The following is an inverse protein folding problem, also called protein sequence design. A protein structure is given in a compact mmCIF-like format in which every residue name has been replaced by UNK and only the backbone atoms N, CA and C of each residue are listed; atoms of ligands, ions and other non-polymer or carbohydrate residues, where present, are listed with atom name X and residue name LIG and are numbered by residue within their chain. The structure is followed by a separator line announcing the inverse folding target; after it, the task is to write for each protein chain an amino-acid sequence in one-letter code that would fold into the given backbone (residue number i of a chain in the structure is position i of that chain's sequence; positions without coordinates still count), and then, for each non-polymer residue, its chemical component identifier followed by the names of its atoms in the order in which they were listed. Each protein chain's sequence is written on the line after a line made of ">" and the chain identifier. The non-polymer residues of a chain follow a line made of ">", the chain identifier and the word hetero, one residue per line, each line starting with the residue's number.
data_IF_895439395364
#
_entry.id   IF_895439395364
#
_cell.length_a   1.000
_cell.length_b   1.000
_cell.length_c   1.000
_cell.angle_alpha   90.00
_cell.angle_beta   90.00
_cell.angle_gamma   90.00
#
_symmetry.space_group_name_H-M   'P 1'
#
loop_
_entity.id
_entity.type
_entity.pdbx_description
1 polymer ?
#
# COMPACT_ATOMS: atom_id res chain seq x y z
N UNK A 1 10.73 -12.57 -4.33
CA UNK A 1 9.87 -11.16 -4.79
C UNK A 1 10.40 -11.32 -6.62
N UNK A 2 9.52 -10.91 -7.39
CA UNK A 2 9.18 -11.06 -8.83
C UNK A 2 10.32 -9.55 -9.31
N UNK A 3 10.35 -9.81 -10.77
CA UNK A 3 11.17 -8.42 -11.36
C UNK A 3 10.52 -7.25 -11.08
N UNK A 4 8.93 -7.60 -11.57
CA UNK A 4 7.49 -6.49 -11.45
C UNK A 4 7.56 -5.76 -10.18
N UNK A 5 7.46 -6.47 -8.83
CA UNK A 5 7.57 -6.23 -7.58
C UNK A 5 9.00 -5.26 -7.34
N UNK A 6 9.86 -5.73 -7.55
CA UNK A 6 11.58 -4.85 -7.38
C UNK A 6 11.05 -3.93 -8.62
N UNK A 7 10.68 -3.25 -9.59
CA UNK A 7 10.79 -2.30 -10.37
C UNK A 7 9.38 -1.44 -10.32
N UNK A 8 8.57 -1.90 -9.36
CA UNK A 8 7.63 -0.99 -8.87
C UNK A 8 7.93 -0.38 -7.39
N UNK A 9 7.79 -1.47 -6.54
CA UNK A 9 8.50 -0.92 -5.69
C UNK A 9 9.86 0.02 -5.73
N UNK A 10 10.91 -0.20 -6.33
CA UNK A 10 11.56 0.73 -5.96
C UNK A 10 11.41 1.89 -6.77
N UNK A 11 10.57 2.14 -7.61
CA UNK A 11 10.12 3.28 -7.94
C UNK A 11 9.58 3.99 -7.37
N UNK A 12 8.46 3.39 -6.60
CA UNK A 12 7.79 3.86 -5.17
C UNK A 12 8.91 4.54 -4.71
N UNK A 13 10.03 4.17 -4.28
CA UNK A 13 10.96 4.56 -2.99
C UNK A 13 11.49 5.58 -3.92
N UNK A 14 12.05 5.63 -4.83
CA UNK A 14 12.56 6.76 -5.50
C UNK A 14 11.75 7.80 -5.56
N UNK A 15 10.45 7.83 -6.21
CA UNK A 15 9.61 9.01 -5.70
C UNK A 15 9.53 9.67 -4.46
N UNK A 16 9.26 8.62 -3.48
CA UNK A 16 8.95 8.92 -2.06
C UNK A 16 10.47 9.76 -1.59
N UNK A 17 11.64 9.51 -1.95
CA UNK A 17 12.86 9.98 -1.61
C UNK A 17 12.74 10.97 -2.21
N UNK A 18 12.57 11.66 -3.38
CA UNK A 18 12.47 13.00 -4.35
C UNK A 18 11.34 13.66 -3.48
N UNK A 19 10.40 12.73 -3.12
CA UNK A 19 9.55 14.11 -2.34
C UNK A 19 9.94 14.32 -0.77
N UNK A 20 10.46 13.26 -0.05
CA UNK A 20 11.38 13.94 1.37
C UNK A 20 10.09 13.09 2.20
N UNK A 21 9.47 12.01 1.83
CA UNK A 21 7.98 11.27 2.28
C UNK A 21 8.39 10.06 2.37
N UNK A 22 10.05 9.85 2.90
CA UNK A 22 10.25 7.80 2.82
C UNK A 22 9.16 7.36 3.79
N UNK A 23 9.61 7.74 5.17
CA UNK A 23 8.80 7.89 6.65
C UNK A 23 7.87 7.41 6.21
N UNK A 24 6.81 8.04 5.88
CA UNK A 24 5.24 8.22 6.00
C UNK A 24 5.27 7.08 5.28
N UNK A 25 5.25 7.23 4.09
CA UNK A 25 5.03 6.09 3.08
C UNK A 25 5.65 4.74 2.92
N UNK A 26 6.81 4.46 4.36
CA UNK A 26 7.09 3.52 4.06
C UNK A 26 5.73 2.91 5.34
N UNK A 27 5.73 3.34 6.52
CA UNK A 27 4.84 3.44 7.28
C UNK A 27 3.00 3.23 7.11
N UNK A 28 2.90 3.69 6.41
CA UNK A 28 1.29 3.37 5.29
C UNK A 28 1.94 2.18 4.62
N UNK A 29 2.17 2.00 3.79
CA UNK A 29 2.55 0.91 3.34
C UNK A 29 2.38 -0.90 4.04
N UNK A 30 3.09 -0.44 4.81
CA UNK A 30 2.98 -1.86 5.82
C UNK A 30 1.64 -1.87 6.00
N UNK A 31 1.13 -0.21 7.02
CA UNK A 31 -0.39 -0.66 6.79
C UNK A 31 -1.56 -0.98 6.32
N UNK A 32 -1.18 -0.53 5.19
CA UNK A 32 -1.80 -1.19 3.64
C UNK A 32 -1.65 -2.60 3.86
N UNK A 33 -0.17 -3.05 3.49
CA UNK A 33 -0.46 -4.42 3.47
C UNK A 33 -1.20 -5.16 4.52
N UNK A 34 -0.57 -4.78 5.75
CA UNK A 34 -1.92 -5.59 6.67
C UNK A 34 -3.22 -5.46 6.62
N UNK A 35 -3.75 -4.39 6.20
CA UNK A 35 -5.51 -4.29 5.78
C UNK A 35 -5.81 -5.08 4.69
N UNK A 36 -4.96 -5.25 3.73
CA UNK A 36 -4.86 -6.28 2.81
C UNK A 36 -5.09 -7.71 3.20
N UNK A 37 -4.10 -8.02 3.59
CA UNK A 37 -3.66 -9.11 4.41
C UNK A 37 -5.38 -9.78 5.43
N UNK A 38 -5.86 -8.58 6.16
CA UNK A 38 -6.63 -8.56 6.87
C UNK A 38 -8.14 -8.84 5.90
N UNK A 39 -8.36 -8.40 5.05
CA UNK A 39 -9.63 -8.12 4.25
C UNK A 39 -9.56 -8.50 2.61
N UNK A 40 -9.07 -9.55 2.47
CA UNK A 40 -8.93 -10.72 1.16
C UNK A 40 -10.16 -10.56 0.37
N UNK A 41 -11.35 -10.52 1.03
CA UNK A 41 -12.48 -10.04 -0.32
C UNK A 41 -12.25 -8.44 -0.98
N UNK A 42 -11.42 -7.67 -0.22
CA UNK A 42 -11.66 -6.08 -0.30
C UNK A 42 -10.48 -6.56 -2.30
N UNK A 43 -9.31 -7.18 -1.85
CA UNK A 43 -8.54 -7.10 -2.51
C UNK A 43 -8.99 -8.27 -3.93
N UNK A 44 -9.79 -8.79 -3.41
CA UNK A 44 -10.24 -9.74 -4.89
C UNK A 44 -11.15 -9.00 -5.76
N UNK A 45 -12.07 -8.40 -4.88
CA UNK A 45 -12.75 -7.19 -5.95
C UNK A 45 -12.09 -6.33 -6.45
N UNK A 46 -10.58 -5.78 -5.91
CA UNK A 46 -10.18 -4.84 -6.89
C UNK A 46 -9.27 -5.44 -7.89
N UNK A 47 -9.28 -6.92 -8.09
CA UNK A 47 -8.91 -7.95 -9.01
C UNK A 47 -9.68 -8.66 -9.63
N UNK A 48 -11.24 -8.23 -9.79
CA UNK A 48 -11.74 -8.92 -10.38
C UNK A 48 -12.10 -8.48 -11.71
N UNK A 49 -12.01 -9.45 -12.61
CA UNK A 49 -11.75 -8.54 -14.00
C UNK A 49 -13.00 -7.87 -14.77
N UNK A 50 -14.54 -8.66 -14.01
CA UNK A 50 -15.60 -8.20 -14.77
C UNK A 50 -15.90 -6.74 -14.08
N UNK A 51 -15.46 -6.05 -13.54
CA UNK A 51 -15.19 -4.69 -12.73
C UNK A 51 -14.55 -3.85 -13.33
N UNK A 52 -15.39 -3.41 -14.09
CA UNK A 52 -14.47 -1.79 -15.09
C UNK A 52 -13.54 -1.27 -14.03
N UNK A 53 -12.51 -0.96 -14.53
CA UNK A 53 -10.33 -0.31 -13.87
C UNK A 53 -11.21 1.14 -13.27
N UNK A 54 -12.15 1.85 -13.82
CA UNK A 54 -12.76 2.92 -13.25
C UNK A 54 -13.58 2.81 -11.81
N UNK A 55 -13.87 2.13 -11.33
CA UNK A 55 -14.62 1.32 -10.48
C UNK A 55 -13.60 0.82 -9.26
N UNK A 56 -12.75 -0.11 -10.20
CA UNK A 56 -11.79 -0.89 -9.10
C UNK A 56 -10.96 0.34 -8.41
N UNK A 57 -10.47 1.13 -8.95
CA UNK A 57 -9.79 2.33 -8.76
C UNK A 57 -10.29 3.48 -7.71
N UNK A 58 -11.62 3.40 -7.85
CA UNK A 58 -12.48 4.34 -7.34
C UNK A 58 -12.82 3.90 -5.52
N UNK A 59 -12.74 2.30 -5.87
CA UNK A 59 -13.02 1.75 -4.33
C UNK A 59 -11.49 2.37 -3.75
N UNK A 60 -10.34 2.17 -4.20
CA UNK A 60 -9.08 2.29 -3.68
C UNK A 60 -9.33 4.29 -3.26
N UNK A 61 -9.76 4.97 -4.30
CA UNK A 61 -9.79 6.60 -3.75
C UNK A 61 -10.91 6.42 -2.25
N UNK A 62 -11.93 5.92 -2.28
CA UNK A 62 -13.23 5.75 -1.39
C UNK A 62 -11.94 5.54 -0.03
N UNK A 63 -11.38 4.24 -0.33
CA UNK A 63 -10.79 3.96 0.89
C UNK A 63 -9.61 4.71 1.49
N UNK A 64 -8.60 5.05 0.81
CA UNK A 64 -7.34 5.85 1.44
C UNK A 64 -7.14 7.08 0.67
N UNK A 65 -8.36 7.74 -0.11
CA UNK A 65 -7.84 8.58 -0.54
C UNK A 65 -7.79 9.76 0.24
N UNK A 66 -8.19 10.18 1.76
CA UNK A 66 -8.05 11.20 2.24
C UNK A 66 -7.22 10.48 3.56
N UNK A 67 -6.88 9.20 3.76
CA UNK A 67 -5.82 9.15 4.74
C UNK A 67 -4.35 8.61 4.59
N UNK A 68 -4.41 8.34 3.18
CA UNK A 68 -3.07 8.31 2.74
C UNK A 68 -2.25 9.16 1.79
N UNK A 69 -1.25 9.14 1.87
CA UNK A 69 -0.04 9.91 0.93
C UNK A 69 -0.72 9.83 -0.52
N UNK A 70 -1.13 11.09 -1.10
CA UNK A 70 -1.63 10.85 -2.40
C UNK A 70 -0.49 10.01 -3.67
N UNK A 71 0.59 10.05 -3.43
CA UNK A 71 1.61 9.20 -4.63
C UNK A 71 1.70 8.07 -3.92
N UNK A 72 1.15 7.43 -2.85
CA UNK A 72 0.66 6.33 -2.75
C UNK A 72 -0.27 5.40 -3.10
N UNK A 73 -1.55 6.60 -2.96
CA UNK A 73 -2.94 5.99 -3.77
C UNK A 73 -2.69 5.75 -4.95
N UNK A 74 -1.76 7.10 -5.72
CA UNK A 74 -1.52 6.26 -7.37
C UNK A 74 -1.47 5.58 -7.27
N UNK A 75 -0.46 5.12 -7.16
CA UNK A 75 0.78 3.75 -6.96
C UNK A 75 -0.27 2.16 -6.48
N UNK A 76 -1.35 2.63 -6.01
CA UNK A 76 -2.09 1.46 -5.85
C UNK A 76 -3.43 1.48 -6.94
N UNK A 77 -3.57 2.68 -7.16
CA UNK A 77 -4.34 2.37 -8.49
C UNK A 77 -3.86 1.99 -9.79
N UNK A 78 -2.22 2.56 -10.11
CA UNK A 78 -1.66 2.27 -10.68
C UNK A 78 -1.02 0.47 -10.63
N UNK A 79 -1.13 -0.40 -9.63
CA UNK A 79 -1.23 -1.63 -9.74
C UNK A 79 -2.46 -2.06 -10.04
N UNK A 80 -3.74 -1.94 -9.26
CA UNK A 80 -4.65 -2.07 -9.72
C UNK A 80 -5.40 -2.24 -11.06
N UNK A 81 -4.82 -0.56 -11.88
CA UNK A 81 -5.09 -0.93 -13.46
C UNK A 81 -4.35 -1.83 -14.13
N UNK A 82 -3.24 -2.22 -13.77
CA UNK A 82 -2.47 -3.52 -14.95
C UNK A 82 -2.58 -4.44 -14.04
N UNK A 83 -3.39 -4.61 -13.29
CA UNK A 83 -3.89 -5.97 -12.97
C UNK A 83 -2.80 -6.88 -12.21
N UNK A 84 -2.10 -6.09 -11.32
CA UNK A 84 -0.97 -6.55 -10.73
C UNK A 84 -0.79 -5.83 -8.87
N UNK A 85 -1.88 -6.46 -8.58
CA UNK A 85 -2.50 -5.84 -7.42
C UNK A 85 -1.50 -6.89 -6.43
N UNK A 86 -1.33 -7.88 -7.23
CA UNK A 86 -1.08 -9.08 -6.03
C UNK A 86 0.43 -9.30 -5.73
N UNK A 87 0.89 -8.25 -6.88
CA UNK A 87 2.81 -7.65 -6.32
C UNK A 87 2.84 -7.00 -5.64
N UNK A 88 1.73 -6.35 -4.61
CA UNK A 88 1.92 -5.51 -3.78
C UNK A 88 2.76 -5.93 -2.55
N UNK A 89 2.79 -6.78 -2.10
CA UNK A 89 3.28 -7.47 -0.90
C UNK A 89 5.09 -7.58 -1.16
N UNK A 90 4.92 -7.81 -2.20
CA UNK A 90 6.82 -7.58 -2.93
C UNK A 90 7.48 -6.50 -3.12
N UNK A 91 6.40 -5.21 -3.82
CA UNK A 91 6.65 -4.18 -3.59
C UNK A 91 6.62 -3.29 -2.04
N UNK A 92 6.29 -3.68 -1.53
CA UNK A 92 6.42 -2.77 0.18
C UNK A 92 7.71 -3.92 0.59
N UNK A 93 8.34 -4.86 0.36
CA UNK A 93 9.46 -5.62 0.56
C UNK A 93 10.73 -4.72 0.41
N UNK A 94 10.36 -4.63 -1.25
CA UNK A 94 11.64 -4.20 -1.93
C UNK A 94 11.36 -2.26 -1.52
N UNK A 95 10.51 -1.82 -1.25
CA UNK A 95 10.43 -0.37 -0.63
C UNK A 95 11.03 -0.25 0.71
N UNK A 96 11.09 -1.76 1.74
CA UNK A 96 11.48 -1.44 2.82
C UNK A 96 12.89 -2.09 3.00
N UNK A 97 13.35 -2.58 1.83
CA UNK A 97 15.01 -3.14 1.73
C UNK A 97 15.61 -1.97 1.31
N UNK A 98 15.28 -1.37 0.47
CA UNK A 98 16.08 0.32 0.16
C UNK A 98 15.74 1.32 1.44
N UNK A 99 14.64 1.56 1.71
CA UNK A 99 14.57 2.39 3.20
C UNK A 99 15.95 1.79 4.09
N UNK A 100 15.81 0.43 4.47
CA UNK A 100 16.67 -0.35 5.60
C UNK A 100 18.24 0.76 4.86
N UNK A 101 18.16 -0.02 3.71
CA UNK A 101 19.84 0.56 3.43
C UNK A 101 20.04 1.78 3.27
N UNK A 102 18.88 2.83 2.74
CA UNK A 102 19.26 4.09 2.66
C UNK A 102 19.60 4.68 4.46
N UNK A 103 19.26 4.05 5.65
CA UNK A 103 18.92 4.60 6.63
C UNK A 103 19.75 3.61 7.75
N UNK A 104 20.31 3.01 7.14
CA UNK A 104 21.99 2.20 7.75
C UNK A 104 20.71 1.66 8.91
N UNK A 105 20.11 1.12 9.02
CA UNK A 105 18.84 0.19 9.93
C UNK A 105 19.36 -1.48 10.42
N UNK A 106 19.82 -1.67 11.20
CA UNK A 106 20.57 -3.39 11.19
C UNK A 106 18.61 -4.06 11.99
N UNK A 107 19.03 -4.87 10.99
CA UNK A 107 17.97 -5.78 10.83
C UNK A 107 16.75 -6.59 12.18
N UNK A 108 17.61 -5.57 13.39
CA UNK A 108 17.01 -6.38 14.84
C UNK A 108 16.26 -5.37 15.16
N UNK A 109 16.34 -4.65 15.29
CA UNK A 109 15.30 -3.53 15.62
C UNK A 109 14.65 -2.53 15.11
N UNK A 110 13.52 -2.56 15.83
CA UNK A 110 12.16 -2.17 14.91
C UNK A 110 11.20 -1.69 16.09
N UNK A 111 11.56 -0.38 15.90
CA UNK A 111 10.69 0.91 16.94
C UNK A 111 10.07 1.34 16.30
N UNK A 112 8.24 0.70 15.46
CA UNK A 112 7.50 1.07 15.09
C UNK A 112 7.15 2.51 15.85
N UNK A 113 7.20 3.48 15.14
CA UNK A 113 6.43 4.39 15.20
C UNK A 113 5.35 4.30 13.88
N UNK A 114 3.97 4.00 14.28
CA UNK A 114 3.09 3.76 13.21
C UNK A 114 2.75 5.05 12.87
N UNK A 115 2.31 5.17 11.75
CA UNK A 115 1.33 6.50 10.77
C UNK A 115 0.46 6.68 11.42
N UNK A 116 -0.31 5.66 11.60
CA UNK A 116 -1.69 5.46 11.49
C UNK A 116 -1.77 5.14 13.43
N UNK A 117 -2.98 5.57 13.97
CA UNK A 117 -3.38 6.14 15.11
C UNK A 117 -3.85 4.33 15.08
N UNK A 118 -4.35 3.55 16.23
CA UNK A 118 -5.27 2.25 16.41
C UNK A 118 -6.36 2.59 16.02
N UNK A 119 -7.01 3.84 16.42
CA UNK A 119 -8.39 4.84 16.22
C UNK A 119 -8.60 5.01 14.17
N UNK A 120 -7.27 5.19 13.80
CA UNK A 120 -7.42 5.46 12.27
C UNK A 120 -7.15 4.22 11.56
N UNK A 121 -6.45 3.04 12.40
CA UNK A 121 -6.55 2.13 11.99
C UNK A 121 -7.89 1.20 11.59
N UNK A 122 -8.60 1.02 13.05
CA UNK A 122 -9.74 0.62 12.38
C UNK A 122 -10.76 1.02 11.82
N UNK A 123 -11.04 2.37 11.44
CA UNK A 123 -11.74 3.40 11.01
C UNK A 123 -11.62 2.71 9.11
N UNK A 124 -10.19 2.40 9.12
CA UNK A 124 -9.68 2.33 7.47
C UNK A 124 -10.40 0.70 7.50
N UNK A 125 -9.89 -0.36 8.63
CA UNK A 125 -10.45 -1.42 8.54
C UNK A 125 -11.96 -1.91 8.51
N UNK A 126 -12.85 -0.83 9.03
CA UNK A 126 -14.09 -1.27 8.93
C UNK A 126 -14.53 -0.73 7.40
N UNK A 127 -14.11 0.88 7.20
CA UNK A 127 -14.34 1.19 5.88
C UNK A 127 -14.37 -0.02 4.88
N UNK A 128 -12.65 -0.59 4.86
CA UNK A 128 -12.61 -1.61 3.87
C UNK A 128 -13.57 -2.69 3.63
N UNK A 129 -14.00 -3.27 5.30
CA UNK A 129 -15.48 -3.71 5.23
C UNK A 129 -16.50 -3.35 4.82
N UNK A 130 -17.23 -2.59 4.89
CA UNK A 130 -18.12 -1.87 3.97
C UNK A 130 -17.90 -1.96 2.40
N UNK A 131 -16.68 -1.63 2.14
CA UNK A 131 -16.76 -1.49 1.12
C UNK A 131 -16.16 -3.09 0.09
N UNK A 132 -16.01 -4.03 0.81
CA UNK A 132 -16.13 -5.13 0.27
C UNK A 132 -17.38 -6.14 0.74
N UNK A 133 -18.56 -5.39 1.03
CA UNK A 133 -20.05 -6.05 1.34
C UNK A 133 -20.06 -6.77 2.50
N UNK A 134 -19.04 -6.75 3.55
CA UNK A 134 -19.27 -7.04 4.83
C UNK A 134 -19.85 -6.19 5.92
#
# INVERSE_FOLDING_TARGET
>A
MTQIARLYGGSMYDLAAEEKITDTVMEQMQTIRQLFGENPDYVRLLSEPSIPKEERTKLLETAFGQEAERYLVNFLKLLCERGILGEYAGCCEEFTRRYNVDHNIATAVVTSAVALTEEQMKALKDKLEKLSGK
#
